data_IF_616270672849
#
_entry.id   IF_616270672849
#
_cell.length_a   1.000
_cell.length_b   1.000
_cell.length_c   1.000
_cell.angle_alpha   90.00
_cell.angle_beta   90.00
_cell.angle_gamma   90.00
#
_symmetry.space_group_name_H-M   'P 1'
#
loop_
_entity.id
_entity.type
_entity.pdbx_description
1 polymer ?
#
# COMPACT_ATOMS: atom_id res chain seq x y z
N UNK A 1 2.83 7.19 11.11
CA UNK A 1 3.29 8.38 11.26
C UNK A 1 4.14 8.76 10.10
N UNK A 2 3.87 9.70 9.88
CA UNK A 2 4.16 10.11 8.56
C UNK A 2 5.30 11.80 8.72
N UNK A 3 6.32 11.21 7.91
CA UNK A 3 7.54 12.77 7.45
C UNK A 3 7.57 12.60 6.63
N UNK A 4 7.57 13.72 6.38
CA UNK A 4 7.67 14.53 4.95
C UNK A 4 9.21 14.91 4.33
N UNK A 5 9.99 14.99 3.59
CA UNK A 5 11.32 15.71 2.82
C UNK A 5 10.93 15.80 1.77
N UNK A 6 10.65 17.25 1.73
CA UNK A 6 10.98 18.11 0.29
C UNK A 6 12.22 17.94 -0.56
N UNK A 7 11.72 18.25 -1.69
CA UNK A 7 12.58 18.03 -2.84
C UNK A 7 13.42 19.11 -3.22
N UNK A 8 12.99 20.51 -2.56
CA UNK A 8 14.40 21.98 -3.06
C UNK A 8 15.70 21.84 -1.94
N UNK A 9 16.03 20.53 -1.68
CA UNK A 9 17.04 20.08 -0.60
C UNK A 9 18.11 19.45 -1.40
N UNK A 10 18.45 19.52 -2.30
CA UNK A 10 19.05 18.52 -3.16
C UNK A 10 20.46 18.10 -2.88
N UNK A 11 20.94 17.95 -1.47
CA UNK A 11 22.09 17.80 -0.69
C UNK A 11 21.74 17.07 0.61
N UNK A 12 22.38 15.91 1.08
CA UNK A 12 22.54 15.60 2.41
C UNK A 12 23.44 16.83 3.54
N UNK A 13 22.42 17.56 3.85
CA UNK A 13 23.02 18.82 4.84
C UNK A 13 22.89 18.16 5.77
N UNK A 14 23.94 18.40 6.99
CA UNK A 14 24.06 18.21 8.35
C UNK A 14 22.70 18.58 8.92
N UNK A 15 22.05 19.17 9.04
CA UNK A 15 21.03 19.67 9.32
C UNK A 15 19.34 18.96 8.91
N UNK A 16 18.97 18.74 7.94
CA UNK A 16 18.31 17.95 7.48
C UNK A 16 18.64 16.36 8.09
N UNK A 17 19.46 15.99 7.87
CA UNK A 17 19.52 14.49 8.56
C UNK A 17 19.42 14.19 10.09
N UNK A 18 19.71 15.52 10.50
CA UNK A 18 19.57 16.12 11.94
C UNK A 18 18.28 16.06 12.18
N UNK A 19 17.41 16.69 11.23
CA UNK A 19 15.99 16.79 11.22
C UNK A 19 15.08 15.73 11.22
N UNK A 20 15.60 14.74 10.53
CA UNK A 20 14.86 13.51 9.73
C UNK A 20 15.06 12.95 10.86
N UNK A 21 16.45 12.49 11.69
CA UNK A 21 16.78 11.45 12.67
C UNK A 21 16.01 11.75 14.21
N UNK A 22 15.66 13.23 14.51
CA UNK A 22 15.07 13.38 15.46
C UNK A 22 13.35 13.62 15.00
N UNK A 23 12.80 13.26 14.38
CA UNK A 23 11.22 13.27 13.69
C UNK A 23 11.38 11.53 13.73
N UNK A 24 11.93 10.74 13.16
CA UNK A 24 11.94 9.35 13.26
C UNK A 24 11.91 9.06 14.60
N UNK A 25 12.92 9.36 15.78
CA UNK A 25 12.80 8.90 16.92
C UNK A 25 11.99 9.54 18.09
N UNK A 26 11.50 10.63 17.52
CA UNK A 26 10.04 11.28 18.24
C UNK A 26 9.09 10.46 18.03
N UNK A 27 8.58 9.86 16.89
CA UNK A 27 8.13 8.75 16.00
C UNK A 27 7.71 7.74 16.65
N UNK A 28 8.60 7.48 17.35
CA UNK A 28 9.31 5.74 18.16
C UNK A 28 9.70 5.14 16.97
N UNK A 29 10.22 5.11 16.02
CA UNK A 29 10.69 4.71 14.19
C UNK A 29 12.02 4.68 14.51
N UNK A 30 13.14 3.02 14.18
CA UNK A 30 14.29 3.16 14.26
C UNK A 30 15.24 4.34 13.67
N UNK A 31 16.12 4.57 13.76
CA UNK A 31 17.26 5.61 13.09
C UNK A 31 18.01 4.57 12.19
N UNK A 32 18.32 4.39 10.44
CA UNK A 32 18.88 3.22 10.30
C UNK A 32 20.26 3.65 10.77
N UNK A 33 20.83 5.23 11.29
CA UNK A 33 22.34 5.17 11.37
C UNK A 33 22.41 5.10 12.66
N UNK A 34 21.73 4.31 13.78
CA UNK A 34 22.06 3.79 14.84
C UNK A 34 22.88 2.68 14.32
N UNK A 35 22.28 1.72 13.14
CA UNK A 35 23.36 0.28 12.97
C UNK A 35 24.10 0.49 11.98
N UNK A 36 24.82 1.98 11.92
CA UNK A 36 25.92 1.95 10.97
C UNK A 36 26.15 3.00 9.65
N UNK A 37 27.20 3.14 9.21
CA UNK A 37 26.95 4.03 7.79
C UNK A 37 26.39 3.34 6.81
N UNK A 38 27.24 1.98 6.91
CA UNK A 38 26.27 1.47 5.55
C UNK A 38 24.75 1.35 5.69
N UNK A 39 24.31 0.97 6.76
CA UNK A 39 22.81 1.17 6.87
C UNK A 39 22.05 2.25 6.58
N UNK A 40 22.53 3.71 7.06
CA UNK A 40 22.29 4.82 6.92
C UNK A 40 22.40 5.04 5.74
N UNK A 41 23.44 4.76 4.59
CA UNK A 41 23.43 4.84 3.19
C UNK A 41 22.29 4.47 2.46
N UNK A 42 21.94 3.14 2.85
CA UNK A 42 20.77 2.14 2.68
C UNK A 42 19.69 3.07 2.20
N UNK A 43 19.27 3.87 3.48
CA UNK A 43 18.07 4.97 3.63
C UNK A 43 18.43 5.34 2.97
N UNK A 44 19.25 6.46 2.50
CA UNK A 44 19.77 7.90 1.90
C UNK A 44 19.16 7.55 0.24
N UNK A 45 19.66 5.95 0.03
CA UNK A 45 19.68 5.40 -1.22
C UNK A 45 18.24 5.76 -1.53
N UNK A 46 17.57 5.11 -0.96
CA UNK A 46 16.06 5.02 -0.73
C UNK A 46 15.18 6.13 -1.01
N UNK A 47 15.77 7.23 -0.41
CA UNK A 47 15.28 8.57 -0.83
C UNK A 47 15.30 9.01 -1.80
N UNK A 48 16.69 9.25 -2.33
CA UNK A 48 17.01 9.44 -3.89
C UNK A 48 16.38 8.76 -4.67
N UNK A 49 16.38 7.40 -4.95
CA UNK A 49 15.60 7.08 -5.57
C UNK A 49 13.94 7.30 -5.77
N UNK A 50 12.95 7.57 -4.55
CA UNK A 50 12.26 8.10 -4.77
C UNK A 50 12.03 9.80 -5.36
N UNK A 51 13.69 10.58 -4.90
CA UNK A 51 13.35 11.71 -5.85
C UNK A 51 14.00 11.55 -7.07
N UNK A 52 14.56 10.20 -7.19
CA UNK A 52 14.64 10.43 -8.73
C UNK A 52 13.92 10.03 -9.81
N UNK A 53 12.51 9.10 -9.07
CA UNK A 53 11.22 8.80 -9.89
C UNK A 53 10.70 9.30 -10.40
N UNK A 54 10.73 10.71 -9.96
CA UNK A 54 10.06 12.07 -10.36
C UNK A 54 10.47 12.14 -12.09
N UNK A 55 12.05 11.95 -12.69
CA UNK A 55 12.17 11.37 -13.55
C UNK A 55 12.13 10.28 -14.60
N UNK A 56 10.74 9.27 -14.00
CA UNK A 56 10.72 7.99 -14.83
C UNK A 56 9.92 8.41 -16.02
N UNK A 57 10.15 7.30 -17.07
CA UNK A 57 9.23 7.64 -18.16
C UNK A 57 7.78 7.62 -18.07
N UNK A 58 7.38 7.15 -17.06
CA UNK A 58 6.11 7.34 -16.69
C UNK A 58 5.52 8.37 -15.89
N UNK A 59 6.12 8.95 -15.03
CA UNK A 59 5.96 10.70 -14.66
C UNK A 59 6.05 11.87 -15.80
N UNK A 60 7.64 11.52 -16.42
CA UNK A 60 7.64 12.41 -17.66
C UNK A 60 6.39 12.38 -18.28
N UNK A 61 6.10 11.30 -19.15
CA UNK A 61 4.94 11.25 -20.39
C UNK A 61 3.84 11.37 -19.58
N UNK A 62 3.36 11.40 -18.35
CA UNK A 62 2.46 11.65 -17.92
C UNK A 62 1.45 13.44 -17.32
N UNK A 63 2.71 13.76 -17.07
CA UNK A 63 3.09 15.28 -16.58
C UNK A 63 2.90 16.27 -17.85
N UNK A 64 3.43 15.67 -18.66
CA UNK A 64 3.10 16.34 -20.15
C UNK A 64 1.54 15.63 -21.10
N UNK A 65 0.84 15.13 -20.66
CA UNK A 65 -0.45 14.80 -20.84
C UNK A 65 -1.13 15.82 -20.16
N UNK A 66 -0.99 16.36 -18.65
CA UNK A 66 -1.96 16.80 -18.09
C UNK A 66 -1.52 18.19 -17.82
N UNK A 67 0.11 18.72 -18.67
CA UNK A 67 0.15 20.06 -18.74
C UNK A 67 0.62 20.77 -17.47
N UNK A 68 1.24 19.67 -16.92
CA UNK A 68 1.95 19.91 -15.56
C UNK A 68 3.55 20.41 -15.71
N UNK A 69 3.68 21.65 -15.56
CA UNK A 69 5.25 21.95 -15.70
C UNK A 69 6.05 21.56 -14.65
N UNK A 70 7.06 20.92 -15.13
CA UNK A 70 7.65 19.89 -14.31
C UNK A 70 8.48 20.47 -13.24
N UNK A 71 9.02 21.58 -13.81
CA UNK A 71 9.83 22.63 -12.92
C UNK A 71 8.67 22.89 -11.96
N UNK A 72 7.66 22.94 -11.95
CA UNK A 72 6.43 23.23 -10.45
C UNK A 72 6.22 21.94 -9.47
N UNK A 73 6.45 20.46 -9.91
CA UNK A 73 6.47 19.80 -8.95
C UNK A 73 7.38 19.56 -8.20
N UNK A 74 6.45 19.43 -6.97
CA UNK A 74 7.22 19.20 -5.83
C UNK A 74 7.27 17.97 -4.82
N UNK A 75 8.30 17.14 -4.75
CA UNK A 75 7.84 15.76 -3.89
C UNK A 75 8.49 15.51 -2.83
N UNK A 76 7.71 14.83 -2.07
CA UNK A 76 7.89 15.08 -0.23
C UNK A 76 8.39 13.55 -0.21
N UNK A 77 8.93 12.63 0.52
CA UNK A 77 9.50 11.76 0.94
C UNK A 77 8.34 11.24 2.74
N UNK A 78 7.62 10.13 2.28
CA UNK A 78 6.70 9.64 3.19
C UNK A 78 8.36 8.44 3.69
N UNK A 79 8.52 8.55 5.18
CA UNK A 79 8.90 7.79 5.72
C UNK A 79 8.31 6.70 6.82
N UNK A 80 8.14 5.55 6.16
CA UNK A 80 7.23 4.45 6.92
C UNK A 80 7.67 3.13 7.35
N UNK A 81 7.77 2.71 8.63
CA UNK A 81 7.89 0.71 8.66
C UNK A 81 6.36 0.45 8.02
N UNK A 82 7.30 -0.89 7.59
CA UNK A 82 6.68 -2.07 6.94
C UNK A 82 5.94 -2.82 7.66
N UNK A 83 5.32 -3.38 8.01
CA UNK A 83 4.45 -4.66 8.38
C UNK A 83 4.81 -6.13 7.44
N UNK A 84 5.87 -6.34 8.66
CA UNK A 84 5.90 -7.75 8.38
C UNK A 84 4.58 -8.72 8.06
N UNK A 85 4.06 -8.78 6.70
CA UNK A 85 2.40 -9.04 6.90
C UNK A 85 2.27 -10.29 6.64
N UNK A 86 1.10 -10.98 6.95
CA UNK A 86 0.79 -12.14 6.59
C UNK A 86 0.00 -12.00 5.24
N UNK A 87 -0.82 -11.12 5.03
CA UNK A 87 -1.63 -11.05 4.16
C UNK A 87 -1.56 -9.44 3.85
N UNK A 88 -1.47 -8.94 2.66
CA UNK A 88 -2.14 -7.55 1.96
C UNK A 88 -3.76 -8.06 1.66
N UNK A 89 -4.39 -6.22 1.72
CA UNK A 89 -5.37 -5.96 0.97
C UNK A 89 -5.52 -4.81 0.53
N UNK A 90 -6.33 -4.90 -0.67
CA UNK A 90 -7.04 -3.71 -1.04
C UNK A 90 -8.41 -3.63 -1.36
N UNK A 91 -9.07 -2.35 -1.03
CA UNK A 91 -10.91 -2.56 -0.32
C UNK A 91 -11.33 -1.12 -1.45
N UNK A 92 -11.86 -1.75 -2.38
CA UNK A 92 -13.06 -0.86 -2.89
C UNK A 92 -14.74 -0.65 -1.82
N UNK A 93 -14.68 0.68 -1.59
CA UNK A 93 -16.06 0.95 -0.78
C UNK A 93 -17.31 1.11 -1.51
N UNK A 94 -17.15 1.29 -3.21
CA UNK A 94 -18.16 1.05 -3.63
C UNK A 94 -17.47 0.16 -4.59
N UNK A 95 -18.70 -1.18 -5.05
CA UNK A 95 -18.29 -2.33 -5.93
C UNK A 95 -18.09 -1.36 -7.21
N UNK A 96 -16.40 -1.59 -7.44
CA UNK A 96 -15.63 -0.85 -8.92
C UNK A 96 -16.55 -2.08 -10.41
N UNK A 97 -17.44 -3.46 -10.65
CA UNK A 97 -17.17 -4.14 -11.28
C UNK A 97 -19.33 -3.72 -11.32
N UNK A 98 -20.20 -3.47 -10.49
CA UNK A 98 -21.43 -3.32 -10.59
C UNK A 98 -21.33 -2.15 -10.26
N UNK A 99 -20.72 -0.77 -9.84
CA UNK A 99 -21.37 0.47 -9.23
C UNK A 99 -21.96 0.32 -7.86
N UNK A 100 -22.10 -0.92 -7.15
CA UNK A 100 -23.47 -0.47 -6.14
C UNK A 100 -22.57 -0.10 -4.37
N UNK A 101 -22.97 1.08 -4.42
CA UNK A 101 -22.48 1.52 -3.09
C UNK A 101 -22.87 1.06 -2.02
N UNK A 102 -23.97 0.05 -2.18
CA UNK A 102 -23.80 -0.80 -0.70
C UNK A 102 -23.32 -1.95 -0.48
N UNK A 103 -22.10 -2.13 -1.68
CA UNK A 103 -21.15 -2.79 -1.37
C UNK A 103 -20.20 -2.62 -1.42
N UNK A 104 -19.16 -3.38 -0.84
CA UNK A 104 -17.69 -3.43 -0.25
C UNK A 104 -16.71 -4.37 -0.95
N UNK A 105 -16.16 -4.55 -2.40
CA UNK A 105 -15.49 -5.17 -2.81
C UNK A 105 -13.77 -4.95 -2.13
N UNK A 106 -13.16 -6.19 -2.22
CA UNK A 106 -12.08 -6.06 -1.43
C UNK A 106 -11.06 -7.76 -2.25
N UNK A 107 -9.46 -7.59 -2.19
CA UNK A 107 -8.94 -8.76 -2.61
C UNK A 107 -7.60 -8.65 -1.43
N UNK A 108 -7.23 -9.94 -1.47
CA UNK A 108 -6.55 -10.21 -0.48
C UNK A 108 -5.68 -11.60 -0.99
N UNK A 109 -4.10 -10.82 -0.29
CA UNK A 109 -2.72 -11.59 -1.04
C UNK A 109 -2.29 -11.99 -0.15
N UNK A 110 -1.15 -13.22 0.09
CA UNK A 110 0.06 -13.37 0.92
C UNK A 110 1.02 -13.09 0.84
N UNK A 111 1.53 -12.52 1.86
CA UNK A 111 2.43 -11.54 1.94
C UNK A 111 2.03 -9.89 1.87
N UNK A 112 3.50 -9.59 1.41
CA UNK A 112 2.95 -7.58 0.77
C UNK A 112 2.27 -7.25 -0.24
N UNK A 113 1.65 -6.67 -0.46
CA UNK A 113 0.66 -5.61 -1.23
C UNK A 113 1.32 -5.46 -2.94
N UNK A 114 2.58 -5.37 -2.89
CA UNK A 114 3.13 -5.83 -4.30
C UNK A 114 2.86 -7.22 -4.93
N UNK A 115 2.92 -8.38 -3.99
CA UNK A 115 1.97 -9.10 -4.77
C UNK A 115 0.96 -9.13 -5.42
N UNK A 116 0.08 -7.92 -5.25
CA UNK A 116 -1.44 -7.94 -5.65
C UNK A 116 -0.99 -7.17 -7.03
N UNK A 117 0.22 -6.15 -6.91
CA UNK A 117 0.29 -5.51 -8.23
C UNK A 117 1.68 -6.01 -9.59
N UNK A 118 1.71 -6.47 -8.76
CA UNK A 118 3.18 -7.50 -9.41
C UNK A 118 2.97 -8.37 -10.34
N UNK A 119 3.66 -8.37 -11.63
CA UNK A 119 3.30 -9.52 -12.98
C UNK A 119 3.59 -10.49 -12.81
N UNK A 120 2.71 -11.45 -11.45
CA UNK A 120 2.84 -12.66 -11.14
C UNK A 120 1.83 -13.01 -11.69
N UNK A 121 1.48 -14.29 -12.54
CA UNK A 121 0.41 -14.76 -13.39
C UNK A 121 -0.65 -15.60 -11.83
N UNK A 122 -1.81 -15.44 -11.89
CA UNK A 122 -2.94 -16.25 -11.21
C UNK A 122 -3.61 -14.52 -10.45
N UNK A 123 -4.57 -15.01 -9.48
CA UNK A 123 -5.77 -13.96 -9.26
C UNK A 123 -5.39 -13.70 -7.29
N UNK A 124 -5.49 -12.66 -6.92
CA UNK A 124 -6.06 -12.42 -5.19
C UNK A 124 -7.30 -12.79 -5.17
N UNK A 125 -7.50 -13.64 -3.80
CA UNK A 125 -8.84 -14.21 -3.00
C UNK A 125 -9.55 -12.77 -3.27
N UNK A 126 -10.94 -12.91 -3.90
CA UNK A 126 -11.41 -11.76 -3.60
C UNK A 126 -12.88 -11.70 -3.30
N UNK A 127 -13.49 -10.79 -2.45
CA UNK A 127 -15.17 -11.18 -1.76
C UNK A 127 -15.66 -10.03 -2.03
N UNK A 128 -16.92 -9.79 -1.85
CA UNK A 128 -18.07 -8.82 -1.98
C UNK A 128 -18.60 -8.66 -0.54
N UNK A 129 -18.48 -7.82 0.56
CA UNK A 129 -19.32 -7.87 1.71
C UNK A 129 -20.82 -6.45 1.34
N UNK A 130 -22.00 -6.55 2.14
CA UNK A 130 -22.80 -5.65 1.96
C UNK A 130 -22.48 -4.61 3.38
N UNK A 131 -22.44 -3.52 3.19
CA UNK A 131 -22.47 -2.67 4.18
C UNK A 131 -23.37 -2.90 5.58
N UNK A 132 -24.90 -3.50 5.21
CA UNK A 132 -25.64 -3.79 6.04
C UNK A 132 -25.51 -5.20 6.62
N UNK A 133 -24.36 -6.24 6.07
CA UNK A 133 -23.94 -7.26 7.12
C UNK A 133 -23.07 -7.44 6.87
N UNK A 134 -21.53 -6.81 7.58
CA UNK A 134 -20.37 -6.90 7.26
C UNK A 134 -19.78 -8.16 8.20
N UNK A 135 -20.59 -9.38 8.35
CA UNK A 135 -20.07 -10.30 9.25
C UNK A 135 -20.15 -11.43 8.07
N UNK A 136 -20.84 -10.88 6.74
CA UNK A 136 -20.88 -12.47 6.36
C UNK A 136 -20.63 -12.14 4.70
N UNK A 137 -19.14 -11.96 4.44
CA UNK A 137 -18.25 -11.81 3.14
C UNK A 137 -18.44 -13.25 2.21
N UNK A 138 -19.22 -12.50 1.02
CA UNK A 138 -19.25 -13.81 -0.25
C UNK A 138 -17.63 -14.26 -0.35
N UNK A 139 -17.60 -15.66 -0.16
CA UNK A 139 -16.19 -15.96 -0.64
C UNK A 139 -16.76 -17.27 -1.64
N UNK A 140 -17.23 -16.68 -2.93
CA UNK A 140 -17.98 -17.64 -4.47
C UNK A 140 -19.30 -18.81 -4.26
N UNK A 141 -19.90 -18.37 -5.43
CA UNK A 141 -20.05 -20.13 -6.28
C UNK A 141 -21.81 -19.63 -5.67
N UNK A 142 -22.54 -18.58 -5.44
CA UNK A 142 -23.77 -18.93 -6.54
C UNK A 142 -24.22 -17.15 -7.25
N UNK A 143 -24.26 -17.85 -8.33
CA UNK A 143 -24.39 -16.50 -9.73
C UNK A 143 -23.46 -15.43 -10.32
N UNK A 144 -22.25 -14.89 -9.51
CA UNK A 144 -21.28 -14.86 -10.03
C UNK A 144 -20.37 -14.38 -9.85
N UNK A 145 -19.01 -14.99 -10.41
CA UNK A 145 -17.76 -15.68 -9.46
C UNK A 145 -16.89 -14.94 -9.30
N UNK A 146 -16.50 -14.89 -7.89
CA UNK A 146 -15.61 -14.36 -6.67
C UNK A 146 -14.47 -15.73 -6.37
N UNK A 147 -13.42 -15.07 -6.74
CA UNK A 147 -12.21 -16.32 -6.53
C UNK A 147 -11.01 -16.67 -5.71
N UNK A 148 -11.08 -17.61 -5.47
CA UNK A 148 -9.72 -17.64 -4.54
C UNK A 148 -8.11 -17.33 -5.21
N UNK A 149 -7.59 -17.77 -4.64
CA UNK A 149 -6.05 -16.86 -4.67
C UNK A 149 -5.27 -18.16 -5.27
N UNK A 150 -4.67 -17.76 -6.26
CA UNK A 150 -3.77 -18.50 -7.39
C UNK A 150 -2.55 -18.06 -7.72
N UNK A 151 -2.19 -16.93 -7.08
CA UNK A 151 -0.77 -16.39 -7.05
C UNK A 151 0.45 -17.30 -6.99
N UNK A 152 1.11 -17.99 -7.82
CA UNK A 152 2.39 -19.11 -7.22
C UNK A 152 3.32 -18.05 -6.32
N UNK A 153 3.74 -16.73 -6.41
CA UNK A 153 4.56 -15.65 -5.60
C UNK A 153 4.14 -14.97 -4.66
N UNK A 154 4.28 -14.98 -3.78
CA UNK A 154 4.04 -14.26 -2.52
C UNK A 154 5.57 -13.25 -2.33
N UNK A 155 5.44 -11.92 -2.10
CA UNK A 155 6.47 -11.13 -1.61
C UNK A 155 6.49 -10.64 0.03
N UNK A 156 7.52 -10.86 0.67
CA UNK A 156 7.89 -11.01 2.08
C UNK A 156 9.11 -10.18 2.66
N UNK A 157 8.99 -9.45 3.48
CA UNK A 157 10.02 -8.70 4.02
C UNK A 157 10.12 -8.87 5.22
N UNK A 158 11.56 -8.67 5.81
CA UNK A 158 11.66 -8.47 7.47
C UNK A 158 11.19 -7.20 7.43
N UNK A 159 11.47 -6.61 9.34
CA UNK A 159 10.94 -5.23 9.72
C UNK A 159 12.61 -4.71 8.96
N UNK A 160 11.44 -3.47 8.36
CA UNK A 160 12.15 -2.58 7.24
C UNK A 160 11.39 -1.63 7.47
N UNK A 161 11.78 -0.48 6.41
CA UNK A 161 11.34 0.82 6.38
C UNK A 161 10.82 1.49 4.87
N UNK A 162 10.12 2.12 4.56
CA UNK A 162 9.62 2.37 3.39
C UNK A 162 9.90 3.40 3.22
N UNK A 163 10.39 4.33 1.69
CA UNK A 163 10.14 5.54 1.56
C UNK A 163 9.13 5.76 0.36
N UNK A 164 7.98 6.59 0.41
CA UNK A 164 6.89 7.06 -0.59
C UNK A 164 7.21 8.16 -0.92
N UNK A 165 7.31 8.21 -2.20
CA UNK A 165 6.63 9.54 -3.19
C UNK A 165 5.01 10.04 -2.71
N UNK A 166 5.26 11.44 -2.30
CA UNK A 166 4.11 12.64 -1.80
C UNK A 166 4.08 13.62 -2.79
N UNK A 167 3.48 13.86 -3.65
CA UNK A 167 3.89 14.90 -4.60
C UNK A 167 2.24 15.50 -4.87
N UNK A 168 2.48 16.85 -5.34
CA UNK A 168 1.37 17.86 -5.95
C UNK A 168 0.86 17.35 -7.60
N UNK A 169 1.39 16.52 -7.90
CA UNK A 169 1.69 15.61 -9.43
C UNK A 169 0.68 14.50 -9.26
N UNK A 170 0.36 13.93 -8.10
CA UNK A 170 -0.63 12.53 -7.38
C UNK A 170 -1.62 12.67 -7.61
N UNK A 171 -2.33 13.32 -6.94
CA UNK A 171 -3.71 14.08 -6.69
C UNK A 171 -4.36 15.08 -7.95
N UNK A 172 -4.18 15.11 -8.91
CA UNK A 172 -4.48 16.16 -9.71
C UNK A 172 -6.15 15.55 -10.24
N UNK A 173 -6.76 16.92 -10.60
CA UNK A 173 -8.74 16.58 -10.52
C UNK A 173 -8.67 15.87 -12.03
N UNK A 174 -9.56 14.65 -12.02
CA UNK A 174 -9.46 13.73 -13.18
C UNK A 174 -8.33 13.04 -13.18
N UNK A 175 -7.18 13.03 -12.80
CA UNK A 175 -6.07 12.29 -13.31
C UNK A 175 -5.63 11.46 -11.65
N UNK A 176 -6.03 9.85 -12.06
CA UNK A 176 -5.25 9.25 -11.37
C UNK A 176 -3.52 8.80 -11.23
N UNK A 177 -3.08 9.05 -10.05
CA UNK A 177 -1.61 9.71 -9.92
C UNK A 177 -1.00 8.16 -9.75
N UNK A 178 -1.59 6.91 -8.92
CA UNK A 178 -1.52 6.32 -8.55
C UNK A 178 -0.33 4.87 -9.30
N UNK A 179 1.02 4.99 -8.73
CA UNK A 179 2.17 4.18 -9.31
C UNK A 179 2.87 5.22 -9.76
N UNK A 180 2.35 6.64 -10.28
CA UNK A 180 3.52 7.47 -11.13
C UNK A 180 4.59 7.74 -10.52
N UNK A 181 5.11 7.53 -9.23
CA UNK A 181 5.96 7.91 -8.79
C UNK A 181 6.37 6.74 -7.72
N UNK A 182 8.21 6.52 -7.59
CA UNK A 182 8.06 4.95 -6.68
C UNK A 182 7.90 5.23 -5.46
N UNK A 183 7.61 4.07 -4.85
CA UNK A 183 7.66 3.59 -3.06
C UNK A 183 8.80 2.50 -3.19
N UNK A 184 10.09 3.04 -2.24
CA UNK A 184 11.72 2.12 -2.55
C UNK A 184 11.62 1.69 -0.63
N UNK A 185 10.92 0.30 -1.10
CA UNK A 185 11.45 -0.40 0.74
C UNK A 185 13.72 -0.11 0.62
N UNK A 186 13.74 0.24 1.77
CA UNK A 186 15.05 0.10 2.20
C UNK A 186 15.71 -1.43 2.20
N UNK A 187 14.96 -2.75 2.69
CA UNK A 187 15.34 -3.54 2.14
C UNK A 187 15.19 -4.48 1.48
N UNK A 188 15.45 -5.95 0.44
CA UNK A 188 15.03 -5.76 -0.79
C UNK A 188 13.84 -7.07 0.24
N UNK A 189 12.74 -7.47 -0.85
CA UNK A 189 11.82 -8.24 -0.70
C UNK A 189 12.06 -9.91 -1.01
N UNK A 190 11.89 -10.68 -0.51
CA UNK A 190 11.99 -12.18 -0.71
C UNK A 190 10.69 -12.60 -1.17
N UNK A 191 11.27 -13.24 -2.24
CA UNK A 191 9.91 -13.74 -3.00
C UNK A 191 9.67 -15.55 -2.52
N UNK A 192 8.80 -15.19 -1.94
CA UNK A 192 8.53 -17.17 -1.87
C UNK A 192 7.01 -17.42 -2.74
N UNK A 193 7.02 -19.04 -3.06
CA UNK A 193 6.47 -19.67 -3.76
C UNK A 193 5.58 -20.24 -2.64
N UNK A 194 4.24 -19.79 -3.03
CA UNK A 194 3.04 -19.90 -2.21
C UNK A 194 2.54 -21.27 -2.20
N UNK A 195 2.60 -21.74 -0.78
CA UNK A 195 1.21 -23.54 -0.83
C UNK A 195 -0.26 -22.92 -0.06
N UNK A 196 -0.77 -23.01 -0.67
CA UNK A 196 -2.42 -22.37 -0.20
C UNK A 196 -3.15 -23.58 0.41
N UNK A 197 -2.05 -24.93 0.22
CA UNK A 197 -2.81 -26.09 0.76
C UNK A 197 -3.08 -26.48 2.55
N UNK A 198 -1.82 -25.01 2.55
CA UNK A 198 -1.89 -25.16 3.95
C UNK A 198 -2.01 -23.62 4.42
N UNK A 199 -2.32 -23.02 3.56
CA UNK A 199 -3.10 -21.43 3.97
C UNK A 199 -4.29 -21.66 4.71
N UNK A 200 -4.13 -21.14 6.41
CA UNK A 200 -5.21 -20.68 7.07
C UNK A 200 -6.52 -19.97 6.15
N UNK A 201 -6.17 -18.77 5.48
CA UNK A 201 -7.21 -18.50 4.97
C UNK A 201 -8.07 -19.62 3.60
N UNK A 202 -7.40 -20.48 3.08
CA UNK A 202 -7.95 -20.86 2.24
C UNK A 202 -8.42 -22.70 3.27
N UNK A 203 -7.60 -22.99 4.18
CA UNK A 203 -8.58 -24.68 5.13
C UNK A 203 -9.15 -23.99 6.12
N UNK A 204 -9.25 -22.67 7.03
CA UNK A 204 -9.82 -22.89 8.10
C UNK A 204 -11.00 -21.53 7.53
N UNK A 205 -12.58 -21.73 7.74
CA UNK A 205 -13.37 -21.49 7.51
C UNK A 205 -14.04 -20.25 8.38
N UNK A 206 -13.42 -20.43 9.98
CA UNK A 206 -13.34 -19.43 11.01
C UNK A 206 -13.10 -18.35 10.62
N UNK A 207 -11.28 -18.85 10.87
CA UNK A 207 -10.43 -17.54 10.07
C UNK A 207 -10.74 -16.87 9.07
N UNK A 208 -11.47 -17.66 8.13
CA UNK A 208 -11.34 -16.74 6.70
C UNK A 208 -12.64 -15.94 7.06
N UNK A 209 -13.75 -16.39 7.96
CA UNK A 209 -14.82 -15.55 7.87
C UNK A 209 -14.45 -14.40 8.78
N UNK A 210 -13.64 -14.36 9.88
CA UNK A 210 -12.96 -14.17 10.73
C UNK A 210 -12.22 -12.24 10.09
N UNK A 211 -11.22 -12.98 9.31
CA UNK A 211 -10.54 -11.87 8.47
C UNK A 211 -11.15 -10.87 7.65
N UNK A 212 -12.43 -11.65 6.42
CA UNK A 212 -12.56 -10.82 5.16
C UNK A 212 -13.59 -10.14 6.44
N UNK A 213 -14.61 -10.13 7.32
CA UNK A 213 -15.15 -9.10 8.03
C UNK A 213 -14.60 -8.39 8.71
N UNK A 214 -13.27 -8.79 8.98
CA UNK A 214 -12.44 -7.74 9.52
C UNK A 214 -11.67 -6.81 8.96
N UNK A 215 -11.30 -6.87 7.37
CA UNK A 215 -11.28 -6.41 6.08
C UNK A 215 -12.23 -5.62 5.57
N UNK A 216 -13.60 -5.86 5.77
CA UNK A 216 -15.17 -5.07 5.56
C UNK A 216 -15.22 -3.78 6.36
N UNK A 217 -15.37 -4.51 7.77
CA UNK A 217 -15.39 -3.21 8.79
C UNK A 217 -14.30 -2.13 8.86
N UNK A 218 -13.23 -2.51 8.30
CA UNK A 218 -12.21 -1.36 8.33
C UNK A 218 -12.67 -0.61 6.94
N UNK A 219 -13.17 -1.17 5.95
CA UNK A 219 -13.65 -0.35 4.74
C UNK A 219 -14.42 0.47 5.15
N UNK A 220 -15.63 -0.12 5.59
CA UNK A 220 -16.75 0.56 6.05
C UNK A 220 -16.54 1.80 6.65
N UNK A 221 -16.26 1.92 8.05
CA UNK A 221 -15.77 2.48 9.38
C UNK A 221 -15.14 3.65 8.17
N UNK A 222 -14.00 3.54 7.59
CA UNK A 222 -12.75 4.57 6.71
C UNK A 222 -13.90 5.17 6.11
N UNK A 223 -14.86 4.69 4.78
CA UNK A 223 -15.25 5.52 4.46
C UNK A 223 -16.80 6.51 5.30
N UNK A 224 -17.20 6.16 6.29
CA UNK A 224 -17.93 6.48 7.15
C UNK A 224 -17.23 7.92 7.50
N UNK A 225 -15.83 7.48 7.94
CA UNK A 225 -15.16 8.85 8.79
C UNK A 225 -14.71 10.20 7.49
N UNK A 226 -14.54 9.28 6.45
CA UNK A 226 -14.22 10.61 5.27
C UNK A 226 -15.81 10.81 4.25
N UNK A 227 -16.82 10.31 4.55
CA UNK A 227 -18.01 10.75 3.85
C UNK A 227 -17.69 10.55 2.31
N UNK A 228 -17.69 9.77 1.91
CA UNK A 228 -17.24 9.24 0.18
C UNK A 228 -16.72 8.13 0.45
N UNK A 229 -17.05 7.19 -1.08
CA UNK A 229 -16.14 6.13 -1.58
C UNK A 229 -14.76 6.16 -1.42
N UNK A 230 -13.71 5.09 -0.97
CA UNK A 230 -12.57 5.08 -0.38
C UNK A 230 -11.91 3.92 -1.36
N UNK A 231 -10.81 3.76 -1.91
CA UNK A 231 -10.13 3.05 -2.67
C UNK A 231 -8.54 3.05 -1.56
N UNK A 232 -9.25 1.70 -0.58
CA UNK A 232 -8.35 1.17 0.84
C UNK A 232 -7.00 0.28 0.53
N UNK A 233 -5.93 0.68 1.18
CA UNK A 233 -4.98 -0.57 0.97
C UNK A 233 -4.41 -0.87 2.38
N UNK A 234 -4.28 -1.87 2.95
CA UNK A 234 -3.93 -2.51 4.35
C UNK A 234 -3.26 -3.62 3.97
N UNK A 235 -2.90 -4.33 5.22
CA UNK A 235 -1.97 -5.69 5.63
C UNK A 235 -2.76 -6.16 6.98
N UNK A 236 -2.81 -7.25 7.22
CA UNK A 236 -3.05 -8.55 7.89
C UNK A 236 -1.91 -8.73 8.57
N UNK A 237 -1.67 -8.58 9.85
CA UNK A 237 -0.57 -9.61 10.79
C UNK A 237 -1.16 -9.94 12.34
N UNK A 238 -0.92 -10.96 12.15
CA UNK A 238 -1.41 -11.87 13.48
C UNK A 238 -2.92 -11.73 13.77
N UNK A 239 -3.69 -11.65 12.55
CA UNK A 239 -4.80 -11.34 12.81
C UNK A 239 -5.28 -9.78 13.20
N UNK A 240 -4.51 -9.23 13.02
CA UNK A 240 -5.02 -7.54 13.32
C UNK A 240 -4.41 -7.21 11.92
N UNK A 241 -5.73 -5.77 11.61
CA UNK A 241 -5.78 -4.84 10.31
C UNK A 241 -4.67 -3.71 10.57
N UNK A 242 -3.85 -3.51 9.66
CA UNK A 242 -3.61 -2.67 9.74
C UNK A 242 -4.33 -1.67 8.55
N UNK A 243 -3.97 -0.34 8.34
CA UNK A 243 -4.20 0.44 7.27
C UNK A 243 -3.27 1.15 6.81
N UNK A 244 -2.62 1.16 5.59
CA UNK A 244 -1.69 1.61 5.15
C UNK A 244 -1.36 2.87 4.13
N UNK A 245 -2.42 2.60 3.51
CA UNK A 245 -2.79 3.85 2.82
C UNK A 245 -4.54 4.13 2.04
N UNK A 246 -5.33 5.32 1.89
CA UNK A 246 -6.44 5.59 1.84
C UNK A 246 -6.20 6.81 0.92
N UNK A 247 -7.56 6.39 -0.16
CA UNK A 247 -7.80 7.76 -0.79
C UNK A 247 -8.90 7.69 -0.95
N UNK A 248 -9.65 8.83 -2.05
CA UNK A 248 -10.99 9.30 -2.81
C UNK A 248 -11.20 7.78 -3.87
N UNK A 249 -11.81 7.10 -3.96
CA UNK A 249 -12.60 5.75 -5.22
C UNK A 249 -13.11 7.04 -6.43
N UNK A 250 -12.08 6.73 -7.14
CA UNK A 250 -12.62 7.69 -8.57
C UNK A 250 -13.38 7.07 -9.34
#
# INVERSE_FOLDING_TARGET
MKLILSSYLTGKSSFQVQELKDKMKSSGMPWPGDEGEQRWEQAWMAIKKVWASKWNERAYFSTRKVKLDHDYLCMAVLVQEIINADYAFVIHTTNPSSGDSSEIYAEVVRGLGETLVGAYPGRALSFICKKNDLNSPQVSSSSDVLGYPSKPIGLFITRSIIFRSDSNGEDLEGYAGAGLYDSVPMDKEEKVVLDYSSDPLMIDGNFRQSILSSIARAGNAIEELYGSPQDIEGVVRDGKIYVVQTRPQM
#
